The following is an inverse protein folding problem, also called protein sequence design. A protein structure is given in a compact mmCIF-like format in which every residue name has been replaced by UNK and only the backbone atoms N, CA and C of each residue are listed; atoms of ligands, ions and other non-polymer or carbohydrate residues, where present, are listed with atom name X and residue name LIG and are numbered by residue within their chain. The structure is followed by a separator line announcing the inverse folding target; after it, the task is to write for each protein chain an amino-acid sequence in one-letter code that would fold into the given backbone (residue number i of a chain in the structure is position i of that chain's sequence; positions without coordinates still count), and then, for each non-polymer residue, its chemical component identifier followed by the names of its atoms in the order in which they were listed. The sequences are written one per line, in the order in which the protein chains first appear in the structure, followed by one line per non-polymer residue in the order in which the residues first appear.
data_IF_063285039922
#
_entry.id   IF_063285039922
#
_cell.length_a   1.000
_cell.length_b   1.000
_cell.length_c   1.000
_cell.angle_alpha   90.00
_cell.angle_beta   90.00
_cell.angle_gamma   90.00
#
_symmetry.space_group_name_H-M   'P 1'
#
loop_
_entity.id
_entity.type
_entity.pdbx_description
1 polymer ?
#
# COMPACT_ATOMS: atom_id res chain seq x y z
N UNK A 1 -13.41 3.50 12.45
CA UNK A 1 -13.49 1.62 12.25
C UNK A 1 -14.38 1.48 11.73
N UNK A 2 -14.13 1.01 10.23
CA UNK A 2 -15.43 0.61 9.38
C UNK A 2 -15.44 -1.04 9.96
N UNK A 3 -16.57 -1.53 9.99
CA UNK A 3 -17.09 -2.74 10.36
C UNK A 3 -16.74 -4.05 9.38
N UNK A 4 -15.60 -4.89 9.74
CA UNK A 4 -14.85 -5.50 9.19
C UNK A 4 -13.68 -5.85 8.58
N UNK A 5 -12.78 -4.24 9.04
CA UNK A 5 -11.39 -4.11 8.56
C UNK A 5 -10.94 -4.84 10.25
N UNK A 6 -9.65 -5.81 9.91
CA UNK A 6 -8.93 -5.82 11.04
C UNK A 6 -8.11 -4.53 11.71
N UNK A 7 -7.94 -5.33 13.17
CA UNK A 7 -7.58 -3.92 13.88
C UNK A 7 -6.12 -3.46 13.69
N UNK A 8 -5.24 -4.58 12.76
CA UNK A 8 -3.80 -4.36 12.29
C UNK A 8 -3.27 -5.19 10.86
N UNK A 9 -2.26 -4.79 10.67
CA UNK A 9 -1.77 -5.37 9.85
C UNK A 9 -0.16 -6.49 10.18
N UNK A 10 0.01 -7.65 9.87
CA UNK A 10 0.94 -7.88 9.83
C UNK A 10 2.40 -7.38 9.65
N UNK A 11 3.35 -6.91 10.36
CA UNK A 11 4.19 -6.53 9.93
C UNK A 11 5.55 -7.29 10.20
N UNK A 12 6.33 -8.14 9.13
CA UNK A 12 7.04 -8.91 9.18
C UNK A 12 8.60 -8.21 8.93
N UNK A 13 9.59 -8.19 10.30
CA UNK A 13 10.60 -7.77 10.58
C UNK A 13 11.55 -7.59 9.56
N UNK A 14 11.24 -9.21 8.55
CA UNK A 14 12.29 -9.52 7.57
C UNK A 14 11.99 -8.74 6.07
N UNK A 15 10.75 -8.51 6.39
CA UNK A 15 10.06 -7.57 4.63
C UNK A 15 10.78 -6.21 5.13
N UNK A 16 11.14 -5.35 6.52
CA UNK A 16 11.66 -4.61 7.05
C UNK A 16 13.04 -4.55 6.73
N UNK A 17 13.91 -5.05 7.94
CA UNK A 17 15.45 -5.33 8.05
C UNK A 17 15.91 -6.59 6.50
N UNK A 18 15.29 -7.11 6.04
CA UNK A 18 15.41 -7.76 5.02
C UNK A 18 15.61 -7.47 3.60
N UNK A 19 14.65 -6.63 3.67
CA UNK A 19 14.38 -5.70 2.21
C UNK A 19 14.87 -4.25 2.15
N UNK A 20 14.89 -4.56 0.24
CA UNK A 20 15.70 -3.34 -0.33
C UNK A 20 15.45 -1.81 0.37
N UNK A 21 14.32 -1.54 1.15
CA UNK A 21 13.83 -0.58 1.85
C UNK A 21 14.97 -0.23 2.96
N UNK A 22 15.93 -1.15 3.33
CA UNK A 22 17.15 -0.71 4.10
C UNK A 22 17.92 -0.35 3.61
N UNK A 23 18.52 -0.38 2.11
CA UNK A 23 19.03 0.46 1.21
C UNK A 23 18.57 1.83 0.68
N UNK A 24 17.98 2.28 1.76
CA UNK A 24 17.40 3.60 1.71
C UNK A 24 17.12 4.75 2.82
N UNK A 25 17.59 6.10 2.34
CA UNK A 25 17.61 7.13 3.58
C UNK A 25 16.49 6.84 4.83
N UNK A 26 16.67 7.34 6.04
CA UNK A 26 16.38 7.06 7.33
C UNK A 26 14.62 7.51 7.20
N UNK A 27 14.93 9.01 6.16
CA UNK A 27 13.54 9.47 6.29
C UNK A 27 12.71 8.91 5.12
N UNK A 28 13.15 8.27 4.20
CA UNK A 28 12.23 7.62 3.36
C UNK A 28 11.79 5.93 3.83
N UNK A 29 12.61 5.86 5.02
CA UNK A 29 11.92 4.31 6.03
C UNK A 29 11.11 5.06 6.82
N UNK A 30 10.46 5.90 7.04
CA UNK A 30 9.78 6.49 7.81
C UNK A 30 8.36 6.83 6.83
N UNK A 31 8.88 7.64 5.94
CA UNK A 31 7.56 7.65 4.90
C UNK A 31 6.77 6.56 4.68
N UNK A 32 7.83 5.04 4.38
CA UNK A 32 7.43 4.21 4.25
C UNK A 32 6.46 3.07 4.82
N UNK A 33 6.89 3.29 6.47
CA UNK A 33 6.28 3.24 7.66
C UNK A 33 4.45 3.52 7.56
N UNK A 34 5.07 5.21 7.63
CA UNK A 34 3.23 5.75 7.11
C UNK A 34 2.31 5.78 6.01
N UNK A 35 3.06 5.18 4.78
CA UNK A 35 2.39 4.43 3.78
C UNK A 35 1.82 3.48 4.05
N UNK A 36 2.83 2.37 4.43
CA UNK A 36 1.86 1.41 4.75
C UNK A 36 0.97 1.09 6.14
N UNK A 37 0.67 2.08 6.93
CA UNK A 37 -0.08 2.07 8.16
C UNK A 37 -1.50 2.80 6.80
N UNK A 38 -1.28 3.40 6.18
CA UNK A 38 -2.36 4.47 4.87
C UNK A 38 -2.78 3.06 4.33
N UNK A 39 -1.73 2.49 3.36
CA UNK A 39 -2.46 1.41 2.90
C UNK A 39 -3.22 0.35 3.06
N UNK A 40 -3.08 0.10 5.14
CA UNK A 40 -3.58 -0.75 5.52
C UNK A 40 -5.11 -0.09 5.62
N UNK A 41 -5.21 0.66 5.76
CA UNK A 41 -6.79 1.49 5.93
C UNK A 41 -7.45 1.61 4.88
N UNK A 42 -6.82 1.85 3.99
CA UNK A 42 -7.15 1.97 2.10
C UNK A 42 -8.42 1.17 1.77
N UNK A 43 -9.60 1.99 0.93
CA UNK A 43 -10.46 1.24 -0.21
C UNK A 43 -9.77 -0.23 -0.01
N UNK A 44 -8.54 0.11 -1.40
CA UNK A 44 -8.09 -0.82 -1.87
C UNK A 44 -6.67 -1.25 -1.03
N UNK A 45 -6.88 -2.53 -0.06
CA UNK A 45 -5.83 -2.78 0.87
C UNK A 45 -4.57 -2.75 0.16
N UNK A 46 -3.45 -2.46 0.40
CA UNK A 46 -1.79 -2.53 -0.13
C UNK A 46 -1.72 -0.89 -1.08
N UNK A 47 -2.60 -0.10 -1.50
CA UNK A 47 -2.90 0.65 -2.55
C UNK A 47 -2.82 2.09 -2.15
N UNK A 48 -1.83 2.91 -2.64
CA UNK A 48 -2.09 4.40 -2.08
C UNK A 48 -2.34 5.45 -3.53
N UNK A 49 -3.18 6.16 -3.44
CA UNK A 49 -3.22 6.77 -4.84
C UNK A 49 -3.78 8.56 -4.20
N UNK A 50 -2.37 9.50 -5.44
CA UNK A 50 -3.07 10.83 -4.90
C UNK A 50 -1.74 11.60 -5.43
N UNK A 51 -2.57 13.00 -5.51
CA UNK A 51 -1.27 13.72 -6.02
C UNK A 51 0.29 13.96 -4.72
N UNK A 52 1.21 14.42 -5.75
CA UNK A 52 2.21 14.54 -4.49
C UNK A 52 2.27 15.05 -3.32
N UNK A 53 1.16 16.56 -3.25
CA UNK A 53 0.47 16.97 -2.05
C UNK A 53 -0.37 16.57 -1.26
N UNK A 54 -0.73 15.29 -1.51
CA UNK A 54 -1.95 14.79 -1.05
C UNK A 54 -0.71 13.39 -0.46
N UNK A 55 -0.07 12.72 -1.23
CA UNK A 55 1.13 11.80 -0.29
C UNK A 55 1.92 12.53 0.56
N UNK A 56 2.45 13.93 0.20
CA UNK A 56 3.10 14.21 1.41
C UNK A 56 2.89 14.25 2.34
N UNK A 57 0.91 14.67 2.51
CA UNK A 57 0.24 15.19 3.96
C UNK A 57 0.18 13.35 4.21
N UNK A 58 0.23 12.39 3.78
CA UNK A 58 -0.15 10.61 4.47
C UNK A 58 1.42 10.38 4.54
N UNK A 59 2.23 11.08 4.07
CA UNK A 59 3.68 10.67 4.69
C UNK A 59 4.51 11.56 5.53
N UNK A 60 3.77 12.19 5.92
CA UNK A 60 4.23 13.41 7.16
C UNK A 60 5.61 13.92 6.72
N UNK A 61 6.02 14.28 5.31
CA UNK A 61 7.13 14.81 5.00
C UNK A 61 7.36 15.80 3.88
N UNK A 62 8.26 16.82 3.33
CA UNK A 62 8.84 17.78 2.47
C UNK A 62 8.17 16.87 1.72
N UNK A 63 8.36 17.75 0.17
CA UNK A 63 8.04 17.61 -0.93
C UNK A 63 9.78 16.46 -1.64
N UNK A 64 10.66 17.36 -0.69
CA UNK A 64 12.34 16.84 -1.65
C UNK A 64 12.07 15.31 -0.60
N UNK A 65 11.81 15.15 0.63
CA UNK A 65 11.90 13.88 1.46
C UNK A 65 10.87 13.04 -0.07
N UNK A 66 9.92 13.14 -0.02
CA UNK A 66 8.85 12.19 -1.11
C UNK A 66 9.33 12.30 -2.08
N UNK A 67 10.44 13.02 -2.81
CA UNK A 67 11.07 12.83 -4.50
C UNK A 67 12.08 11.73 -3.82
N UNK A 68 12.72 12.20 -2.88
CA UNK A 68 13.95 10.96 -2.30
C UNK A 68 13.44 9.64 -2.70
N UNK A 69 12.35 9.48 -1.40
CA UNK A 69 11.85 8.07 -1.14
C UNK A 69 11.52 7.73 -3.07
N UNK A 70 10.38 8.72 -3.64
CA UNK A 70 10.91 8.09 -5.51
C UNK A 70 11.68 7.45 -6.16
N UNK A 71 12.53 8.32 -5.89
CA UNK A 71 13.81 7.70 -6.66
C UNK A 71 14.74 6.61 -6.01
N UNK A 72 14.49 6.70 -4.40
CA UNK A 72 15.42 5.51 -3.68
C UNK A 72 14.18 4.12 -4.50
N UNK A 73 13.33 4.48 -4.52
CA UNK A 73 12.40 3.50 -5.09
C UNK A 73 12.36 2.94 -7.00
N UNK A 74 12.56 3.68 -7.16
CA UNK A 74 12.96 3.73 -8.72
C UNK A 74 14.07 2.86 -9.01
N UNK A 75 15.29 3.28 -7.79
CA UNK A 75 16.40 2.16 -8.06
C UNK A 75 16.93 0.94 -7.44
N UNK A 76 15.66 0.79 -5.77
CA UNK A 76 15.52 -0.43 -5.28
C UNK A 76 14.47 -0.88 -5.76
N UNK A 77 13.39 -0.61 -6.42
CA UNK A 77 12.05 -1.22 -6.68
C UNK A 77 11.71 -2.32 -5.21
N UNK A 78 11.26 -1.52 -4.78
CA UNK A 78 10.51 -1.91 -2.88
C UNK A 78 9.20 -1.95 -3.08
N UNK A 79 8.50 -1.05 -4.00
CA UNK A 79 6.69 -1.19 -4.00
C UNK A 79 6.74 -0.60 -5.89
N UNK A 80 5.96 -0.97 -5.94
CA UNK A 80 5.28 -0.47 -7.44
C UNK A 80 4.84 0.87 -7.52
N UNK A 81 5.54 1.78 -8.25
CA UNK A 81 5.05 2.96 -8.41
C UNK A 81 5.00 3.26 -9.50
N UNK A 82 3.69 3.75 -10.25
CA UNK A 82 2.98 4.40 -11.67
C UNK A 82 2.20 5.76 -11.26
N UNK A 83 2.70 6.50 -12.60
CA UNK A 83 2.21 7.89 -12.70
C UNK A 83 1.17 7.94 -13.67
N UNK A 84 0.42 8.54 -13.87
CA UNK A 84 -0.40 8.87 -14.99
C UNK A 84 -0.60 10.48 -14.94
N UNK A 85 -0.61 11.18 -15.91
CA UNK A 85 -0.80 12.59 -16.08
C UNK A 85 -2.56 12.63 -16.81
N UNK A 86 -3.69 13.23 -15.88
CA UNK A 86 -4.93 13.40 -16.97
C UNK A 86 -4.96 14.06 -17.64
N UNK A 87 -5.09 13.40 -18.61
CA UNK A 87 -4.36 14.48 -20.15
C UNK A 87 -5.17 14.70 -21.10
N UNK A 88 -6.55 15.04 -20.72
CA UNK A 88 -7.27 16.14 -21.69
C UNK A 88 -6.93 17.68 -21.70
N UNK A 89 -5.65 18.07 -20.42
CA UNK A 89 -5.86 19.69 -20.69
C UNK A 89 -4.17 20.09 -19.84
N UNK A 90 -2.98 19.43 -20.09
CA UNK A 90 -1.59 19.48 -19.72
C UNK A 90 -1.81 20.19 -18.08
N UNK A 91 -2.62 20.69 -17.06
CA UNK A 91 -2.63 21.17 -16.08
C UNK A 91 -2.92 20.36 -14.46
N UNK A 92 -3.67 19.35 -15.05
CA UNK A 92 -3.67 18.33 -13.68
C UNK A 92 -2.31 17.76 -13.93
N UNK A 93 -2.43 18.18 -11.87
CA UNK A 93 -1.62 17.16 -11.45
C UNK A 93 -1.19 15.87 -11.73
N UNK A 94 -0.32 15.38 -11.75
CA UNK A 94 0.59 14.28 -11.99
C UNK A 94 -0.30 13.52 -10.84
N UNK A 95 -0.89 12.39 -10.89
CA UNK A 95 -1.56 11.16 -9.98
C UNK A 95 -0.27 10.29 -9.81
N UNK A 96 -0.35 10.03 -8.55
CA UNK A 96 0.69 8.58 -8.00
C UNK A 96 -0.10 7.33 -7.51
N UNK A 97 0.60 6.37 -7.97
CA UNK A 97 -0.52 5.03 -7.58
C UNK A 97 1.10 4.52 -6.85
N UNK A 98 0.82 3.77 -5.22
CA UNK A 98 2.37 3.32 -4.80
C UNK A 98 1.55 2.27 -3.87
N UNK A 99 1.68 1.17 -4.86
CA UNK A 99 1.83 -0.59 -4.47
C UNK A 99 2.16 -1.38 -3.37
N UNK A 100 1.75 -1.57 -2.52
CA UNK A 100 2.64 -2.77 -1.59
C UNK A 100 2.39 -4.08 -2.03
N UNK A 101 3.35 -4.24 -2.86
CA UNK A 101 3.16 -5.64 -2.99
C UNK A 101 2.68 -7.39 -2.36
N UNK A 102 3.65 -7.02 -0.75
CA UNK A 102 3.06 -7.76 0.36
C UNK A 102 1.98 -8.07 0.53
N UNK A 103 1.49 -6.51 0.64
CA UNK A 103 -0.28 -6.74 1.47
C UNK A 103 -1.15 -6.55 0.30
N UNK A 104 -0.89 -6.42 -1.12
CA UNK A 104 -1.87 -6.93 -2.02
C UNK A 104 -1.92 -8.34 -1.53
N UNK A 105 -0.84 -9.06 -1.79
CA UNK A 105 -0.80 -10.78 -1.70
C UNK A 105 -1.41 -10.99 -0.86
N UNK A 106 -1.30 -10.46 0.45
CA UNK A 106 -1.70 -10.81 1.28
C UNK A 106 -3.43 -10.23 1.85
N UNK A 107 -3.55 -9.46 1.09
CA UNK A 107 -5.14 -9.29 0.73
C UNK A 107 -5.82 -10.58 -0.10
N UNK A 108 -5.39 -10.66 -1.20
CA UNK A 108 -6.19 -11.73 -1.97
C UNK A 108 -5.89 -12.76 -1.21
N UNK A 109 -5.00 -13.38 -0.76
CA UNK A 109 -4.83 -14.75 0.17
C UNK A 109 -6.23 -14.72 1.53
N UNK A 110 -6.54 -13.03 1.85
CA UNK A 110 -7.25 -13.37 3.06
C UNK A 110 -8.90 -13.67 2.23
N UNK A 111 -8.63 -13.07 1.15
CA UNK A 111 -10.16 -12.54 0.31
C UNK A 111 -11.15 -13.94 -0.06
N UNK A 112 -9.73 -14.87 -0.88
CA UNK A 112 -10.02 -16.39 -0.87
C UNK A 112 -10.13 -17.00 0.25
N UNK A 113 -9.57 -17.17 1.31
CA UNK A 113 -9.81 -17.65 2.45
C UNK A 113 -11.19 -17.56 3.17
N UNK A 114 -11.92 -15.68 3.05
CA UNK A 114 -12.92 -15.66 3.59
C UNK A 114 -14.10 -16.22 2.30
N UNK A 115 -13.74 -16.31 1.46
CA UNK A 115 -14.54 -17.17 0.45
C UNK A 115 -14.81 -18.57 0.33
N UNK A 116 -13.88 -19.30 0.36
CA UNK A 116 -13.79 -20.68 0.72
C UNK A 116 -14.61 -21.25 1.59
N UNK A 117 -14.45 -20.33 3.26
CA UNK A 117 -14.99 -20.67 4.54
C UNK A 117 -16.31 -20.35 4.71
N UNK A 118 -17.13 -19.00 3.39
CA UNK A 118 -18.13 -19.22 3.15
C UNK A 118 -19.00 -20.20 2.40
N UNK A 119 -18.59 -20.69 1.45
CA UNK A 119 -18.90 -21.80 0.80
C UNK A 119 -19.06 -23.44 1.20
N UNK A 120 -17.72 -23.36 2.65
CA UNK A 120 -17.82 -24.52 3.26
C UNK A 120 -19.12 -23.40 3.90
N UNK A 121 -19.40 -23.18 4.76
CA UNK A 121 -20.47 -23.09 5.74
C UNK A 121 -22.24 -22.90 4.85
N UNK A 122 -22.36 -22.61 3.89
CA UNK A 122 -23.12 -22.55 2.72
C UNK A 122 -24.01 -24.34 2.55
N UNK A 123 -23.14 -24.89 2.35
CA UNK A 123 -22.77 -26.52 1.70
C UNK A 123 -23.36 -26.87 3.40
N UNK A 124 -22.59 -26.82 4.53
CA UNK A 124 -22.77 -27.58 6.04
C UNK A 124 -24.48 -27.54 6.04
N UNK A 125 -24.87 -25.88 5.69
CA UNK A 125 -26.24 -25.83 6.03
C UNK A 125 -27.45 -26.46 4.91
N UNK A 126 -26.36 -26.76 3.63
CA UNK A 126 -27.88 -27.51 2.99
C UNK A 126 -27.78 -29.17 2.97
N UNK A 127 -26.76 -29.69 3.66
CA UNK A 127 -26.87 -30.84 3.99
C UNK A 127 -27.02 -31.22 5.19
N UNK A 128 -27.68 -30.37 6.51
CA UNK A 128 -28.38 -30.06 7.75
C UNK A 128 -29.45 -30.09 7.96
#
# INVERSE_FOLDING_TARGET
MGKGKPPSFQFYVNDYLGSKIMGCCSASRGIWICFLCHMWSSEQRGILVGTLKELQSLGHCTKKELLTLLDENMRLNFAIVESHIDDENHSSPAIYTITSRRMVRDEIKRQKWAEEKRKQREKEQEEG
#
